data_IF_827026568069
#
_entry.id   IF_827026568069
#
_cell.length_a   1.000
_cell.length_b   1.000
_cell.length_c   1.000
_cell.angle_alpha   90.00
_cell.angle_beta   90.00
_cell.angle_gamma   90.00
#
_symmetry.space_group_name_H-M   'P 1'
#
loop_
_entity.id
_entity.type
_entity.pdbx_description
1 polymer ?
#
# COMPACT_ATOMS: atom_id res chain seq x y z
N UNK A 1 -2.38 -6.05 19.89
CA UNK A 1 -1.68 -5.02 19.10
C UNK A 1 -1.45 -5.13 17.91
N UNK A 2 -0.19 -5.71 17.89
CA UNK A 2 0.51 -6.67 16.58
C UNK A 2 -0.66 -6.51 14.97
N UNK A 3 -1.62 -7.39 15.41
CA UNK A 3 -2.43 -7.81 14.13
C UNK A 3 -3.41 -6.94 13.75
N UNK A 4 -3.97 -5.93 14.82
CA UNK A 4 -4.42 -4.72 14.89
C UNK A 4 -4.16 -4.02 13.80
N UNK A 5 -2.64 -3.51 14.27
CA UNK A 5 -1.96 -2.60 13.46
C UNK A 5 -1.60 -2.97 12.31
N UNK A 6 -1.14 -4.67 11.96
CA UNK A 6 -1.36 -5.09 10.56
C UNK A 6 -2.09 -5.44 9.79
N UNK A 7 -3.70 -5.27 10.29
CA UNK A 7 -4.32 -4.70 9.56
C UNK A 7 -5.27 -2.88 8.89
N UNK A 8 -4.58 -2.59 9.91
CA UNK A 8 -4.48 -1.08 9.28
C UNK A 8 -3.83 -0.84 8.55
N UNK A 9 -2.51 -1.59 7.96
CA UNK A 9 -1.76 -1.57 7.25
C UNK A 9 -2.30 -2.01 5.98
N UNK A 10 -2.63 -3.09 6.26
CA UNK A 10 -3.48 -3.63 4.47
C UNK A 10 -4.76 -2.46 4.41
N UNK A 11 -5.17 -1.84 5.36
CA UNK A 11 -6.38 -1.26 4.99
C UNK A 11 -5.58 0.07 4.18
N UNK A 12 -4.36 0.48 4.52
CA UNK A 12 -4.10 1.74 3.86
C UNK A 12 -3.62 1.39 2.82
N UNK A 13 -2.83 0.28 2.56
CA UNK A 13 -1.99 -0.15 1.17
C UNK A 13 -3.66 -0.66 -0.02
N UNK A 14 -4.93 -1.25 0.51
CA UNK A 14 -5.58 -1.29 -0.63
C UNK A 14 -6.35 0.18 -0.38
N UNK A 15 -6.26 0.99 -0.35
CA UNK A 15 -6.72 2.52 -0.31
C UNK A 15 -5.86 2.97 -1.38
N UNK A 16 -4.29 2.56 -0.73
CA UNK A 16 -3.54 3.52 -1.85
C UNK A 16 -3.77 2.68 -3.38
N UNK A 17 -3.62 0.73 -2.90
CA UNK A 17 -3.99 0.47 -4.54
C UNK A 17 -5.15 0.91 -5.37
N UNK A 18 -6.48 1.12 -4.66
CA UNK A 18 -7.31 2.01 -5.42
C UNK A 18 -6.78 3.36 -6.02
N UNK A 19 -6.02 4.05 -5.71
CA UNK A 19 -6.03 5.26 -5.67
C UNK A 19 -5.15 4.96 -7.04
N UNK A 20 -4.06 4.52 -7.17
CA UNK A 20 -3.21 4.14 -8.06
C UNK A 20 -4.21 4.24 -9.18
N UNK A 21 -5.41 3.04 -9.46
CA UNK A 21 -6.67 2.88 -10.26
C UNK A 21 -7.07 4.27 -10.52
N UNK A 22 -7.26 5.12 -9.13
CA UNK A 22 -7.60 6.33 -9.98
C UNK A 22 -6.98 7.18 -10.94
N UNK A 23 -5.33 7.48 -10.50
CA UNK A 23 -4.28 7.95 -11.25
C UNK A 23 -4.34 7.38 -12.38
N UNK A 24 -4.55 6.57 -12.51
CA UNK A 24 -4.81 5.87 -14.42
C UNK A 24 -5.60 5.68 -14.85
N UNK A 25 -6.74 5.92 -14.21
CA UNK A 25 -8.01 6.05 -15.38
C UNK A 25 -8.49 7.81 -15.50
N UNK A 26 -8.20 8.27 -14.48
CA UNK A 26 -9.01 9.26 -14.30
C UNK A 26 -7.92 10.39 -14.69
N UNK A 27 -6.50 10.32 -14.30
CA UNK A 27 -5.37 11.33 -14.61
C UNK A 27 -4.80 11.09 -15.86
N UNK A 28 -4.98 9.68 -16.06
CA UNK A 28 -4.62 9.00 -17.27
C UNK A 28 -2.88 8.82 -17.42
N UNK A 29 -2.00 9.04 -16.06
CA UNK A 29 -1.04 8.82 -15.94
C UNK A 29 -0.38 7.57 -15.64
N UNK A 30 -0.32 6.96 -16.06
CA UNK A 30 0.38 5.43 -16.04
C UNK A 30 1.13 5.15 -15.61
N UNK A 31 2.23 6.05 -15.31
CA UNK A 31 3.75 5.91 -14.90
C UNK A 31 3.74 6.39 -13.46
N UNK A 32 2.65 7.59 -13.03
CA UNK A 32 2.50 8.13 -11.75
C UNK A 32 1.85 6.82 -10.99
N UNK A 33 0.65 5.94 -11.72
CA UNK A 33 -0.21 4.93 -11.31
C UNK A 33 0.96 4.01 -10.59
N UNK A 34 1.36 3.46 -11.87
CA UNK A 34 2.85 2.04 -11.38
C UNK A 34 3.48 2.51 -9.82
N UNK A 35 4.07 3.94 -9.78
CA UNK A 35 4.87 4.49 -8.88
C UNK A 35 3.90 4.31 -7.37
N UNK A 36 2.74 4.66 -7.80
CA UNK A 36 2.30 4.49 -6.61
C UNK A 36 1.83 2.76 -6.02
N UNK A 37 1.29 2.05 -7.21
CA UNK A 37 1.32 0.90 -6.80
C UNK A 37 2.56 0.26 -6.29
N UNK A 38 3.59 0.18 -7.07
CA UNK A 38 5.00 -0.63 -6.52
C UNK A 38 5.31 -0.11 -4.67
N UNK A 39 5.01 1.37 -4.35
CA UNK A 39 5.13 2.38 -3.07
C UNK A 39 4.41 1.79 -1.90
N UNK A 40 3.02 1.48 -2.82
CA UNK A 40 1.84 0.85 -2.08
C UNK A 40 2.57 -0.96 -1.55
N UNK A 41 2.54 -1.41 -2.30
CA UNK A 41 3.54 -3.34 -1.74
C UNK A 41 4.34 -3.02 -0.68
N UNK A 42 5.37 -1.93 -1.11
CA UNK A 42 6.61 -1.90 -0.69
C UNK A 42 6.64 -1.47 0.63
N UNK A 43 5.31 0.02 1.09
CA UNK A 43 5.25 0.22 2.31
C UNK A 43 3.88 -0.37 2.97
N UNK A 44 3.53 -1.35 2.48
CA UNK A 44 2.66 -2.32 2.77
C UNK A 44 3.33 -3.88 3.62
N UNK A 45 3.84 -3.77 2.80
CA UNK A 45 4.99 -5.72 3.23
C UNK A 45 5.76 -5.25 4.30
N UNK A 46 6.94 -4.60 3.74
CA UNK A 46 8.29 -3.96 5.04
C UNK A 46 7.88 -3.91 6.08
N UNK A 47 6.98 -3.09 6.53
CA UNK A 47 6.87 -2.76 7.98
C UNK A 47 5.82 -3.73 8.28
N UNK A 48 5.01 -5.01 8.12
CA UNK A 48 4.14 -5.85 7.80
C UNK A 48 5.51 -6.83 8.61
N UNK A 49 6.18 -7.12 8.07
CA UNK A 49 7.62 -8.20 7.90
C UNK A 49 8.18 -7.90 9.70
N UNK A 50 8.31 -6.24 9.75
CA UNK A 50 9.09 -5.93 10.23
C UNK A 50 8.01 -5.96 12.02
N UNK A 51 6.67 -5.51 11.80
CA UNK A 51 5.55 -5.93 12.77
C UNK A 51 6.20 -7.36 13.60
N UNK A 52 5.50 -8.54 12.30
CA UNK A 52 5.84 -9.65 12.67
C UNK A 52 7.52 -10.29 13.54
N UNK A 53 8.65 -9.87 13.05
CA UNK A 53 9.82 -10.30 13.46
C UNK A 53 10.20 -9.63 14.53
N UNK A 54 9.88 -8.07 14.99
CA UNK A 54 10.07 -7.37 16.03
C UNK A 54 9.26 -7.68 16.98
N UNK A 55 7.94 -7.65 17.31
CA UNK A 55 6.85 -7.46 17.71
C UNK A 55 7.01 -8.65 18.71
#
# INVERSE_FOLDING_TARGET
MKYILCFLILCSGYYTLSYGIYVWVRENNRLAAFGVWLLALVSTIVPIIMLIING
#
